data_IF_077207514464
#
_entry.id   IF_077207514464
#
_cell.length_a   1.000
_cell.length_b   1.000
_cell.length_c   1.000
_cell.angle_alpha   90.00
_cell.angle_beta   90.00
_cell.angle_gamma   90.00
#
_symmetry.space_group_name_H-M   'P 1'
#
loop_
_entity.id
_entity.type
_entity.pdbx_description
1 polymer ?
#
# COMPACT_ATOMS: atom_id res chain seq x y z
N UNK A 1 -19.96 8.28 8.83
CA UNK A 1 -18.70 7.56 8.54
C UNK A 1 -19.53 7.16 7.19
N UNK A 2 -18.52 7.16 6.21
CA UNK A 2 -18.58 7.30 5.02
C UNK A 2 -17.89 5.64 4.42
N UNK A 3 -17.24 5.34 4.76
CA UNK A 3 -16.61 3.87 4.48
C UNK A 3 -16.74 3.45 5.39
N UNK A 4 -17.92 2.95 5.99
CA UNK A 4 -17.90 2.32 7.29
C UNK A 4 -18.49 0.46 6.61
N UNK A 5 -17.36 -0.65 7.22
CA UNK A 5 -17.51 -1.66 7.04
C UNK A 5 -16.54 -1.91 5.46
N UNK A 6 -16.20 -1.02 4.66
CA UNK A 6 -15.02 -1.20 3.83
C UNK A 6 -13.54 -1.72 4.17
N UNK A 7 -13.13 -2.32 3.31
CA UNK A 7 -11.47 -2.91 3.40
C UNK A 7 -10.99 -1.83 2.30
N UNK A 8 -9.93 -1.27 2.72
CA UNK A 8 -9.47 -0.87 1.56
C UNK A 8 -7.64 -0.87 1.92
N UNK A 9 -7.15 -1.47 0.48
CA UNK A 9 -5.54 -1.29 0.89
C UNK A 9 -4.99 -0.20 0.07
N UNK A 10 -4.00 0.48 0.55
CA UNK A 10 -3.58 1.41 0.18
C UNK A 10 -1.81 1.49 0.01
N UNK A 11 -1.09 1.17 -0.95
CA UNK A 11 0.07 0.99 -1.50
C UNK A 11 1.28 1.91 -0.64
N UNK A 12 2.00 2.09 -0.68
CA UNK A 12 2.53 3.07 -0.34
C UNK A 12 2.45 4.10 1.28
N UNK A 13 1.42 3.54 1.89
CA UNK A 13 0.39 4.13 2.94
C UNK A 13 1.47 3.92 4.47
N UNK A 14 2.85 4.11 4.41
CA UNK A 14 3.92 4.17 5.70
C UNK A 14 4.44 5.62 5.94
N UNK A 15 3.96 6.63 4.66
CA UNK A 15 4.38 8.38 4.77
C UNK A 15 3.82 8.94 3.31
N UNK A 16 4.09 9.93 3.61
CA UNK A 16 3.28 11.10 2.75
C UNK A 16 1.48 10.88 2.05
N UNK A 17 1.63 10.84 1.27
CA UNK A 17 0.09 11.22 0.98
C UNK A 17 -0.65 9.79 1.05
N UNK A 18 -0.02 8.94 1.17
CA UNK A 18 -0.41 7.74 1.51
C UNK A 18 -0.83 7.38 2.84
N UNK A 19 0.01 7.61 3.80
CA UNK A 19 -0.23 7.95 5.45
C UNK A 19 -1.91 9.14 5.38
N UNK A 20 -1.41 9.78 4.84
CA UNK A 20 -2.69 10.61 4.96
C UNK A 20 -3.81 10.11 4.20
N UNK A 21 -3.83 9.54 3.12
CA UNK A 21 -5.14 8.87 2.68
C UNK A 21 -5.69 8.05 3.46
N UNK A 22 -4.44 6.91 4.36
CA UNK A 22 -4.77 5.74 5.57
C UNK A 22 -5.46 6.52 6.45
N UNK A 23 -4.62 7.91 7.33
CA UNK A 23 -5.59 8.46 8.13
C UNK A 23 -6.89 9.10 7.78
N UNK A 24 -7.37 9.72 6.84
CA UNK A 24 -8.47 9.80 5.99
C UNK A 24 -9.59 8.68 6.27
N UNK A 25 -9.03 7.66 5.82
CA UNK A 25 -10.10 6.46 5.66
C UNK A 25 -10.51 5.90 6.88
N UNK A 26 -9.72 5.65 7.89
CA UNK A 26 -10.06 5.56 9.16
C UNK A 26 -10.69 6.06 9.48
N UNK A 27 -10.53 7.46 9.35
CA UNK A 27 -11.50 8.38 9.75
C UNK A 27 -13.34 8.30 9.51
N UNK A 28 -13.26 7.74 8.59
CA UNK A 28 -14.65 7.17 7.55
C UNK A 28 -14.61 6.08 7.69
N UNK A 29 -13.99 5.11 9.00
CA UNK A 29 -14.84 4.12 9.21
C UNK A 29 -14.28 2.80 8.39
N UNK A 30 -12.95 2.71 7.54
CA UNK A 30 -12.44 1.72 7.06
C UNK A 30 -11.79 0.94 7.75
N UNK A 31 -12.02 -0.27 7.06
CA UNK A 31 -10.35 -1.26 7.51
C UNK A 31 -9.23 -0.91 6.47
N UNK A 32 -7.93 -0.73 6.79
CA UNK A 32 -7.07 -0.06 5.85
C UNK A 32 -5.83 -0.94 6.46
N UNK A 33 -5.39 -1.57 5.30
CA UNK A 33 -4.39 -2.46 5.12
C UNK A 33 -3.52 -1.55 4.27
N UNK A 34 -2.16 -0.96 4.98
CA UNK A 34 -1.14 -0.37 3.96
C UNK A 34 0.18 -1.46 4.14
N UNK A 35 0.86 -0.91 2.60
CA UNK A 35 2.40 -1.43 2.32
C UNK A 35 3.01 -0.82 2.49
N UNK A 36 4.13 -0.83 2.49
CA UNK A 36 5.89 -0.20 2.87
C UNK A 36 6.70 -1.01 2.19
N UNK A 37 7.50 -0.53 2.23
CA UNK A 37 9.13 -0.89 1.37
C UNK A 37 9.94 -2.03 2.19
N UNK A 38 9.36 -1.74 3.54
CA UNK A 38 9.77 -2.64 4.82
C UNK A 38 8.82 -2.60 5.78
N UNK A 39 8.84 -4.03 6.54
CA UNK A 39 7.83 -4.61 7.64
C UNK A 39 8.20 -3.34 8.81
N UNK A 40 9.03 -3.00 9.08
CA UNK A 40 9.53 -2.01 9.99
C UNK A 40 8.72 -0.98 9.87
N UNK A 41 8.87 -0.35 8.54
CA UNK A 41 7.89 0.84 8.28
C UNK A 41 6.80 0.65 7.75
N UNK A 42 5.89 0.06 7.40
CA UNK A 42 4.75 -0.44 7.89
C UNK A 42 4.22 -0.64 9.37
N UNK A 43 5.33 -1.02 10.35
CA UNK A 43 4.75 -1.64 11.68
C UNK A 43 5.05 -0.07 12.23
N UNK A 44 5.56 0.56 11.96
CA UNK A 44 5.80 1.89 12.63
C UNK A 44 4.30 2.75 11.82
N UNK A 45 4.06 3.05 10.88
CA UNK A 45 3.39 3.73 10.34
C UNK A 45 1.70 3.12 10.88
N UNK A 46 1.34 1.79 11.12
CA UNK A 46 0.61 0.94 12.10
C UNK A 46 0.13 1.45 13.24
N UNK A 47 1.64 1.30 13.87
CA UNK A 47 1.19 2.06 15.18
C UNK A 47 0.84 3.24 15.63
N UNK A 48 1.21 4.83 14.56
CA UNK A 48 0.65 5.61 14.56
C UNK A 48 -0.22 5.65 14.54
N UNK A 49 -1.06 5.61 13.37
CA UNK A 49 -2.54 5.31 13.15
C UNK A 49 -3.28 4.65 14.33
N UNK A 50 -3.09 3.33 14.80
CA UNK A 50 -3.73 2.98 15.85
C UNK A 50 -3.91 3.73 17.27
N UNK A 51 -2.83 4.31 17.58
CA UNK A 51 -2.36 5.52 18.73
C UNK A 51 -3.71 6.59 18.05
N UNK A 52 -4.24 7.00 17.30
CA UNK A 52 -4.59 7.76 16.64
C UNK A 52 -6.49 7.39 16.79
N UNK A 53 -6.32 6.09 15.88
CA UNK A 53 -7.91 5.46 16.37
C UNK A 53 -7.88 3.89 16.70
N UNK A 54 -7.49 3.84 18.28
CA UNK A 54 -7.27 2.96 19.01
C UNK A 54 -8.49 1.58 18.50
N UNK A 55 -9.59 1.67 17.90
CA UNK A 55 -11.05 0.93 17.75
C UNK A 55 -10.91 0.50 16.33
N UNK A 56 -9.90 0.86 15.40
CA UNK A 56 -10.01 0.81 13.80
C UNK A 56 -9.04 -0.80 13.44
N UNK A 57 -9.16 -1.22 12.49
CA UNK A 57 -8.85 -2.25 12.25
C UNK A 57 -7.88 -1.60 11.26
N UNK A 58 -6.41 -1.94 11.27
CA UNK A 58 -5.39 -1.13 10.64
C UNK A 58 -4.11 -2.35 10.25
N UNK A 59 -3.77 -3.18 9.24
CA UNK A 59 -2.51 -3.73 9.01
C UNK A 59 -1.41 -3.06 8.17
N UNK A 60 -0.72 -3.84 8.57
CA UNK A 60 0.53 -3.35 7.85
C UNK A 60 1.57 -4.26 7.40
N UNK A 61 1.94 -3.97 5.78
CA UNK A 61 2.37 -5.57 5.19
C UNK A 61 3.61 -4.71 3.94
N UNK A 62 4.71 -5.60 3.55
CA UNK A 62 5.56 -4.93 2.73
C UNK A 62 5.99 -5.94 1.72
N UNK A 63 5.24 -6.33 0.89
CA UNK A 63 5.52 -7.24 -0.07
C UNK A 63 6.32 -6.25 -1.26
N UNK A 64 7.25 -7.22 -1.74
CA UNK A 64 7.28 -6.91 -3.34
C UNK A 64 6.51 -6.25 -4.34
N UNK A 65 6.17 -5.42 -4.79
CA UNK A 65 5.16 -5.33 -5.78
C UNK A 65 5.30 -5.34 -6.52
N UNK A 66 6.84 -5.50 -7.30
CA UNK A 66 7.26 -5.62 -8.38
C UNK A 66 7.08 -7.40 -8.70
N UNK A 67 6.73 -8.05 -7.61
CA UNK A 67 6.47 -9.42 -7.80
C UNK A 67 4.81 -10.07 -7.70
N UNK A 68 4.78 -10.52 -8.54
CA UNK A 68 3.17 -10.79 -8.41
C UNK A 68 2.80 -11.66 -7.33
N UNK A 69 3.42 -12.91 -7.47
CA UNK A 69 3.69 -13.65 -6.27
C UNK A 69 3.74 -13.34 -4.66
N UNK A 70 4.35 -12.33 -4.49
CA UNK A 70 4.74 -11.91 -3.32
C UNK A 70 3.46 -10.59 -3.51
N UNK A 71 2.80 -9.88 -4.01
CA UNK A 71 1.62 -9.35 -3.80
C UNK A 71 0.09 -10.18 -3.30
N UNK A 72 0.54 -11.06 -4.44
CA UNK A 72 -0.82 -12.22 -4.37
C UNK A 72 -0.67 -12.74 -2.79
N UNK A 73 0.41 -13.72 -2.45
CA UNK A 73 0.13 -13.63 -0.99
C UNK A 73 -0.20 -13.04 -0.09
N UNK A 74 0.80 -12.13 0.19
CA UNK A 74 0.08 -10.77 1.07
C UNK A 74 -0.96 -10.47 1.00
N UNK A 75 -1.56 -10.21 -0.05
CA UNK A 75 -2.93 -9.94 -0.20
C UNK A 75 -3.86 -10.88 0.30
N UNK A 76 -3.68 -11.83 0.21
CA UNK A 76 -4.20 -13.03 0.21
C UNK A 76 -4.15 -13.01 1.70
N UNK A 77 -2.96 -13.20 2.87
CA UNK A 77 -3.52 -13.37 4.05
C UNK A 77 -4.12 -12.39 4.89
N UNK A 78 -3.62 -11.31 4.02
CA UNK A 78 -4.67 -9.93 4.80
C UNK A 78 -6.21 -10.03 4.34
N UNK A 79 -6.56 -10.49 3.29
CA UNK A 79 -7.92 -10.66 3.23
C UNK A 79 -8.38 -11.74 3.78
N UNK A 80 -8.18 -12.65 3.92
CA UNK A 80 -8.14 -14.06 5.38
C UNK A 80 -8.42 -13.72 6.34
N UNK A 81 -7.77 -12.52 7.01
CA UNK A 81 -8.00 -11.88 7.89
C UNK A 81 -9.62 -10.83 8.35
N UNK A 82 -9.39 -9.84 7.26
CA UNK A 82 -9.82 -8.14 7.50
C UNK A 82 -11.16 -8.16 6.52
N UNK A 83 -11.09 -9.22 5.76
CA UNK A 83 -12.13 -9.22 4.51
C UNK A 83 -11.81 -9.07 3.51
N UNK A 84 -12.96 -9.02 2.03
CA UNK A 84 -12.37 -8.93 0.63
C UNK A 84 -12.43 -7.24 0.43
N UNK A 85 -11.60 -7.02 -0.25
CA UNK A 85 -10.77 -5.46 -0.73
C UNK A 85 -12.07 -4.50 -1.45
N UNK A 86 -12.41 -3.53 -1.17
CA UNK A 86 -13.46 -3.12 -1.38
C UNK A 86 -12.48 -1.84 -2.34
N UNK A 87 -11.37 -1.48 -1.65
CA UNK A 87 -10.98 -0.15 -2.48
C UNK A 87 -9.21 -0.33 -2.15
N UNK A 88 -8.75 -0.15 -4.03
CA UNK A 88 -7.15 -0.35 -3.72
C UNK A 88 -6.63 1.23 -4.21
N UNK A 89 -6.19 1.90 -3.50
CA UNK A 89 -5.18 3.26 -3.98
C UNK A 89 -4.03 3.00 -4.18
N UNK A 90 -3.37 3.09 -5.72
CA UNK A 90 -2.03 2.39 -5.83
C UNK A 90 -1.28 3.84 -5.92
N UNK A 91 -0.68 4.00 -4.68
CA UNK A 91 -0.11 5.13 -4.27
C UNK A 91 1.80 5.00 -4.30
N UNK A 92 2.16 3.91 -4.21
CA UNK A 92 3.43 3.40 -4.23
C UNK A 92 4.15 3.96 -4.88
N UNK A 93 5.37 4.57 -5.24
CA UNK A 93 6.08 5.18 -6.40
C UNK A 93 7.13 5.76 -6.05
N UNK A 94 8.08 5.73 -6.85
CA UNK A 94 9.32 6.07 -7.10
C UNK A 94 9.37 7.40 -7.73
N UNK A 95 10.01 8.36 -7.49
CA UNK A 95 10.51 9.43 -8.25
C UNK A 95 12.06 9.58 -8.47
N UNK A 96 12.40 10.21 -9.28
CA UNK A 96 14.10 10.53 -9.83
C UNK A 96 14.15 11.85 -10.46
N UNK A 97 15.14 12.80 -10.01
CA UNK A 97 15.12 14.43 -10.46
C UNK A 97 17.05 13.99 -11.30
N UNK A 98 16.69 12.95 -11.97
CA UNK A 98 18.15 12.81 -12.31
C UNK A 98 17.95 13.13 -14.15
N UNK A 99 18.40 14.18 -14.38
CA UNK A 99 18.72 14.89 -15.97
C UNK A 99 19.00 13.45 -16.95
N UNK A 100 17.83 13.48 -18.25
CA UNK A 100 17.79 12.45 -18.90
C UNK A 100 18.82 11.80 -19.19
N UNK A 101 20.15 12.38 -19.94
CA UNK A 101 21.31 12.04 -20.48
C UNK A 101 22.23 11.21 -19.39
N UNK A 102 22.12 11.13 -18.08
CA UNK A 102 22.38 10.55 -16.82
C UNK A 102 21.56 9.49 -16.08
N UNK A 103 20.71 9.43 -16.91
CA UNK A 103 19.22 8.29 -16.49
C UNK A 103 20.18 7.01 -16.55
N UNK A 104 20.31 6.02 -15.34
CA UNK A 104 20.91 4.63 -15.64
C UNK A 104 19.64 3.51 -16.13
N UNK A 105 19.84 3.12 -16.83
CA UNK A 105 18.74 2.02 -17.38
C UNK A 105 18.74 1.03 -16.14
N UNK A 106 19.43 0.74 -14.55
CA UNK A 106 18.83 0.18 -14.09
C UNK A 106 18.07 0.86 -13.02
N UNK A 107 17.95 2.21 -12.95
CA UNK A 107 16.69 3.70 -12.06
C UNK A 107 15.72 3.27 -12.79
N UNK A 108 16.16 3.18 -14.89
CA UNK A 108 14.40 3.81 -14.80
C UNK A 108 13.86 2.09 -14.94
N UNK A 109 14.31 0.69 -14.93
CA UNK A 109 14.08 -0.21 -14.27
C UNK A 109 13.18 -0.43 -13.37
N UNK A 110 13.87 -0.11 -11.93
CA UNK A 110 13.12 0.15 -10.92
C UNK A 110 12.27 0.97 -10.92
N UNK A 111 12.12 2.05 -11.18
CA UNK A 111 10.78 3.28 -11.41
C UNK A 111 10.02 2.10 -12.41
N UNK A 112 10.28 2.01 -13.34
CA UNK A 112 8.83 1.00 -13.81
C UNK A 112 8.57 -0.01 -13.04
N UNK A 113 9.37 -0.56 -12.79
CA UNK A 113 8.66 -1.67 -11.71
C UNK A 113 8.19 -1.58 -10.50
N UNK A 114 8.40 -0.48 -10.12
CA UNK A 114 7.71 -0.20 -9.30
C UNK A 114 6.57 0.46 -9.57
N UNK A 115 6.71 1.73 -10.36
CA UNK A 115 5.41 2.72 -10.58
C UNK A 115 4.23 1.79 -12.16
N UNK A 116 4.76 1.00 -12.36
CA UNK A 116 3.66 0.62 -13.44
C UNK A 116 3.48 -1.17 -13.28
N UNK A 117 4.70 -1.88 -13.57
CA UNK A 117 4.42 -3.33 -12.66
C UNK A 117 3.68 -3.37 -11.57
N UNK A 118 4.21 -2.59 -10.47
CA UNK A 118 3.57 -2.87 -9.26
C UNK A 118 1.90 -2.56 -9.52
N UNK A 119 1.56 -1.17 -9.62
CA UNK A 119 -0.11 -1.19 -10.27
C UNK A 119 -0.24 -1.96 -10.79
N UNK A 120 -0.04 -2.46 -11.92
CA UNK A 120 -0.80 -4.12 -12.47
C UNK A 120 -0.54 -4.85 -11.39
N UNK A 121 0.49 -5.36 -10.67
CA UNK A 121 -0.05 -6.51 -9.84
C UNK A 121 -0.74 -6.61 -8.74
N UNK A 122 -1.01 -4.97 -8.06
CA UNK A 122 -1.44 -4.56 -6.94
C UNK A 122 -2.99 -4.98 -7.60
N UNK A 123 -3.31 -4.12 -8.55
CA UNK A 123 -4.62 -4.06 -9.02
C UNK A 123 -5.27 -5.65 -9.44
N UNK A 124 -4.52 -6.43 -9.86
CA UNK A 124 -4.18 -7.73 -9.95
C UNK A 124 -4.83 -8.81 -8.98
N UNK A 125 -3.63 -8.64 -8.04
CA UNK A 125 -4.19 -9.47 -6.69
C UNK A 125 -5.45 -8.98 -5.84
N UNK A 126 -5.69 -7.18 -5.94
CA UNK A 126 -6.84 -7.43 -5.42
C UNK A 126 -8.34 -7.31 -5.86
N UNK A 127 -8.09 -7.87 -7.43
CA UNK A 127 -9.22 -8.29 -7.74
C UNK A 127 -9.62 -9.41 -7.66
N UNK A 128 -8.91 -10.43 -7.49
CA UNK A 128 -8.93 -12.06 -7.34
C UNK A 128 -9.77 -11.99 -5.78
#
# INVERSE_FOLDING_TARGET
MRLKNKVAIITGGSRGIGFATADAFLREGATVILTASTQESADNAVKKLQEKYPESKIAGISPNLADLESVRTSFREATSKYGCVDILVNNAGLSERTPFMEYKEEDFDRIMDLNVKGVFNSTRAASE
#
